data_IF_932690037841
#
_entry.id   IF_932690037841
#
_cell.length_a   1.000
_cell.length_b   1.000
_cell.length_c   1.000
_cell.angle_alpha   90.00
_cell.angle_beta   90.00
_cell.angle_gamma   90.00
#
_symmetry.space_group_name_H-M   'P 1'
#
loop_
_entity.id
_entity.type
_entity.pdbx_description
1 polymer ?
#
# COMPACT_ATOMS: atom_id res chain seq x y z
N UNK A 1 9.24 1.49 -18.54
CA UNK A 1 9.10 0.95 -17.70
C UNK A 1 10.72 1.49 -16.71
N UNK A 2 10.13 1.69 -15.32
CA UNK A 2 11.20 2.05 -14.44
C UNK A 2 12.47 0.87 -14.53
N UNK A 3 13.59 1.13 -14.82
CA UNK A 3 14.32 0.14 -14.93
C UNK A 3 14.84 -0.21 -12.94
N UNK A 4 14.92 -1.83 -12.57
CA UNK A 4 15.01 -2.82 -11.98
C UNK A 4 16.08 -1.81 -10.63
N UNK A 5 16.78 -1.34 -11.40
CA UNK A 5 17.69 -0.79 -10.34
C UNK A 5 17.43 0.69 -9.64
N UNK A 6 16.64 1.43 -10.33
CA UNK A 6 15.83 2.49 -9.74
C UNK A 6 14.87 2.37 -8.90
N UNK A 7 13.88 1.06 -8.64
CA UNK A 7 13.03 0.40 -8.19
C UNK A 7 13.30 0.66 -7.18
N UNK A 8 14.68 -1.05 -7.42
CA UNK A 8 15.32 -1.07 -5.44
C UNK A 8 16.31 -0.19 -4.82
N UNK A 9 15.86 0.93 -5.03
CA UNK A 9 16.66 2.32 -4.78
C UNK A 9 15.16 2.90 -3.97
N UNK A 10 14.39 3.19 -4.87
CA UNK A 10 12.85 3.86 -4.06
C UNK A 10 12.45 3.16 -2.81
N UNK A 11 12.56 1.15 -3.12
CA UNK A 11 12.41 0.56 -2.05
C UNK A 11 13.18 0.85 -0.97
N UNK A 12 14.46 0.73 -1.30
CA UNK A 12 15.22 0.89 -0.09
C UNK A 12 14.91 2.21 0.88
N UNK A 13 14.61 3.54 0.07
CA UNK A 13 14.47 4.58 0.20
C UNK A 13 13.24 5.24 1.11
N UNK A 14 12.16 3.65 0.96
CA UNK A 14 10.57 3.44 1.04
C UNK A 14 9.63 4.37 0.73
N UNK A 15 10.17 4.88 -0.61
CA UNK A 15 9.25 5.63 -1.53
C UNK A 15 8.18 4.68 -2.06
N UNK A 16 8.52 3.53 -2.30
CA UNK A 16 7.41 2.55 -2.99
C UNK A 16 7.79 1.10 -1.60
N UNK A 17 6.59 1.02 -0.92
CA UNK A 17 6.69 0.14 0.24
C UNK A 17 5.46 -1.15 -0.06
N UNK A 18 5.61 -2.64 -0.16
CA UNK A 18 5.16 -3.36 -0.21
C UNK A 18 5.00 -4.59 0.79
N UNK A 19 3.95 -4.70 1.21
CA UNK A 19 3.65 -4.54 2.38
C UNK A 19 1.93 -5.79 2.54
N UNK A 20 1.83 -6.87 3.41
CA UNK A 20 0.34 -7.04 3.71
C UNK A 20 -0.49 -6.32 4.11
N UNK A 21 -1.42 -6.50 3.49
CA UNK A 21 -2.76 -5.95 4.06
C UNK A 21 -2.98 -5.45 5.40
N UNK A 22 -2.77 -6.91 6.41
CA UNK A 22 -2.53 -6.58 7.76
C UNK A 22 -1.71 -5.40 8.42
N UNK A 23 -0.61 -5.04 7.67
CA UNK A 23 0.27 -3.96 8.07
C UNK A 23 -0.45 -2.67 8.10
N UNK A 24 -1.36 -2.16 6.98
CA UNK A 24 -2.03 -1.04 7.17
C UNK A 24 -3.33 -0.65 8.30
N UNK A 25 -3.05 -1.78 9.09
CA UNK A 25 -4.08 -1.56 10.36
C UNK A 25 -3.52 -0.66 10.74
N UNK A 26 -4.53 0.28 11.81
CA UNK A 26 -3.84 2.01 12.37
C UNK A 26 -3.27 3.04 11.55
N UNK A 27 -2.63 2.72 10.68
CA UNK A 27 -2.23 3.82 9.49
C UNK A 27 -3.09 5.26 8.98
N UNK A 28 -2.64 6.07 8.31
CA UNK A 28 -3.34 7.23 7.62
C UNK A 28 -1.47 7.35 6.58
N UNK A 29 -2.55 7.21 5.53
CA UNK A 29 -1.46 7.20 4.06
C UNK A 29 -1.85 8.22 3.40
N UNK A 30 -0.94 9.73 4.02
CA UNK A 30 -1.35 10.84 3.39
C UNK A 30 -0.01 10.95 2.06
N UNK A 31 -0.73 11.98 1.16
CA UNK A 31 0.20 12.02 0.14
C UNK A 31 0.54 10.90 -0.57
N UNK A 32 0.05 9.92 -1.10
CA UNK A 32 -0.03 8.24 -1.64
C UNK A 32 -0.55 7.83 -2.27
N UNK A 33 -0.29 6.92 -3.37
CA UNK A 33 -1.08 5.96 -4.14
C UNK A 33 -0.68 4.97 -3.35
N UNK A 34 -2.03 4.50 -3.32
CA UNK A 34 -2.10 2.81 -2.34
C UNK A 34 -2.80 2.11 -3.52
N UNK A 35 -2.42 1.17 -3.69
CA UNK A 35 -2.74 -0.03 -4.41
C UNK A 35 -3.15 -1.14 -4.16
N UNK A 36 -4.28 -1.80 -3.96
CA UNK A 36 -4.44 -2.86 -3.41
C UNK A 36 -4.70 -4.32 -4.44
N UNK A 37 -3.66 -4.78 -4.53
CA UNK A 37 -3.98 -6.51 -5.49
C UNK A 37 -4.65 -7.21 -4.80
N UNK A 38 -5.21 -8.45 -5.69
CA UNK A 38 -5.88 -9.55 -5.42
C UNK A 38 -7.17 -9.08 -4.54
N UNK A 39 -7.96 -7.97 -4.61
CA UNK A 39 -8.70 -7.60 -4.03
C UNK A 39 -9.99 -8.30 -3.26
N UNK A 40 -10.40 -9.31 -4.43
CA UNK A 40 -11.33 -10.10 -4.42
C UNK A 40 -11.29 -10.94 -3.76
N UNK A 41 -9.87 -11.41 -2.91
CA UNK A 41 -10.04 -12.28 -1.72
C UNK A 41 -10.09 -11.56 -0.38
N UNK A 42 -10.26 -10.60 -0.62
CA UNK A 42 -10.45 -9.82 1.07
C UNK A 42 -12.11 -9.56 1.25
N UNK A 43 -12.18 -9.90 2.65
CA UNK A 43 -13.59 -9.44 3.62
C UNK A 43 -13.80 -8.45 3.15
N UNK A 44 -14.98 -8.46 3.32
CA UNK A 44 -15.85 -6.84 3.68
C UNK A 44 -15.43 -5.89 4.69
N UNK A 45 -15.12 -6.31 5.40
CA UNK A 45 -14.06 -5.77 7.41
C UNK A 45 -12.76 -5.25 6.71
N UNK A 46 -12.15 -6.29 5.59
CA UNK A 46 -10.82 -6.38 5.23
C UNK A 46 -10.56 -4.93 4.47
N UNK A 47 -11.75 -4.71 3.23
CA UNK A 47 -11.57 -3.65 2.32
C UNK A 47 -12.16 -2.55 2.90
N UNK A 48 -12.89 -2.63 3.96
CA UNK A 48 -13.39 -1.37 4.81
C UNK A 48 -12.22 -0.66 6.08
N UNK A 49 -11.51 -1.66 6.37
CA UNK A 49 -10.21 -1.78 7.12
C UNK A 49 -9.31 -0.71 5.74
N UNK A 50 -8.95 -1.07 5.19
CA UNK A 50 -8.15 -0.68 4.03
C UNK A 50 -8.05 1.09 3.34
N UNK A 51 -9.78 1.01 2.74
CA UNK A 51 -9.99 2.05 2.04
C UNK A 51 -10.20 3.40 3.42
N UNK A 52 -10.35 3.12 4.94
CA UNK A 52 -10.31 4.23 5.69
C UNK A 52 -8.84 4.66 5.77
N UNK A 53 -7.75 3.84 5.46
CA UNK A 53 -6.26 4.38 5.76
C UNK A 53 -5.99 5.73 4.61
N UNK A 54 -7.18 5.49 3.70
CA UNK A 54 -6.76 6.76 2.78
C UNK A 54 -6.41 8.05 3.51
N UNK A 55 -5.54 8.95 3.94
CA UNK A 55 -5.24 10.43 4.43
C UNK A 55 -5.97 11.19 3.22
N UNK A 56 -5.08 12.34 3.59
CA UNK A 56 -5.32 13.63 3.16
C UNK A 56 -4.00 13.84 2.04
#
# INVERSE_FOLDING_TARGET
>A
MLGFEKVEKLIERNVIEVAPLAYMRGRTLNDAFIILDESQNTTIEQMKMFLTRIGF
#
